data_IF_092846413546
#
_entry.id   IF_092846413546
#
_cell.length_a   1.000
_cell.length_b   1.000
_cell.length_c   1.000
_cell.angle_alpha   90.00
_cell.angle_beta   90.00
_cell.angle_gamma   90.00
#
_symmetry.space_group_name_H-M   'P 1'
#
loop_
_entity.id
_entity.type
_entity.pdbx_description
1 polymer ?
#
# COMPACT_ATOMS: atom_id res chain seq x y z
N UNK A 1 18.94 17.00 16.98
CA UNK A 1 18.50 16.30 15.33
C UNK A 1 20.29 15.65 15.15
N UNK A 2 19.77 14.41 15.24
CA UNK A 2 20.55 13.42 14.47
C UNK A 2 20.45 13.26 13.38
N UNK A 3 22.40 13.99 12.69
CA UNK A 3 22.31 14.08 11.28
C UNK A 3 22.23 13.35 10.68
N UNK A 4 21.38 13.35 9.31
CA UNK A 4 21.07 12.07 7.91
C UNK A 4 22.03 11.47 7.62
N UNK A 5 22.89 10.36 7.71
CA UNK A 5 23.80 9.93 6.65
C UNK A 5 23.38 9.56 5.73
N UNK A 6 23.60 10.27 4.53
CA UNK A 6 22.92 10.15 3.41
C UNK A 6 23.44 8.86 2.44
N UNK A 7 24.73 8.71 2.56
CA UNK A 7 25.70 7.68 1.94
C UNK A 7 25.05 6.55 2.61
N UNK A 8 24.86 6.43 4.10
CA UNK A 8 24.32 4.77 4.80
C UNK A 8 22.91 4.47 4.28
N UNK A 9 21.97 5.96 4.14
CA UNK A 9 20.56 5.95 3.38
C UNK A 9 20.67 5.30 2.64
N UNK A 10 21.43 5.54 1.39
CA UNK A 10 21.68 5.32 -0.17
C UNK A 10 22.24 3.69 0.24
N UNK A 11 22.89 3.31 1.02
CA UNK A 11 23.37 2.34 0.36
C UNK A 11 22.06 1.19 1.11
N UNK A 12 21.97 1.82 1.51
CA UNK A 12 20.03 0.92 2.61
C UNK A 12 19.34 0.75 1.14
N UNK A 13 18.91 2.09 0.67
CA UNK A 13 18.14 1.95 -0.92
C UNK A 13 18.51 1.03 -1.43
N UNK A 14 19.85 0.93 -1.70
CA UNK A 14 20.69 -0.08 -3.13
C UNK A 14 20.24 -1.78 -2.66
N UNK A 15 20.52 -1.72 -1.04
CA UNK A 15 20.41 -3.13 -0.92
C UNK A 15 19.23 -4.01 -0.75
N UNK A 16 18.23 -3.14 -0.60
CA UNK A 16 16.85 -3.07 -0.54
C UNK A 16 16.08 -2.91 -2.01
N UNK A 17 17.05 -2.51 -3.15
CA UNK A 17 16.12 -2.43 -4.75
C UNK A 17 15.12 -0.82 -4.73
N UNK A 18 14.80 0.04 -3.49
CA UNK A 18 14.35 0.56 -3.49
C UNK A 18 14.28 1.91 -4.64
N UNK A 19 13.25 1.79 -5.12
CA UNK A 19 13.22 2.64 -6.58
C UNK A 19 12.37 4.26 -5.76
N UNK A 20 11.41 3.98 -5.04
CA UNK A 20 10.79 5.30 -4.50
C UNK A 20 10.43 4.75 -3.15
N UNK A 21 10.64 5.86 -1.90
CA UNK A 21 10.22 5.84 -0.79
C UNK A 21 9.63 7.47 -0.35
N UNK A 22 9.01 7.55 0.45
CA UNK A 22 7.81 8.28 0.76
C UNK A 22 7.83 8.16 2.51
N UNK A 23 7.92 9.46 2.88
CA UNK A 23 7.49 9.57 4.57
C UNK A 23 6.93 10.59 5.06
N UNK A 24 5.99 10.74 5.01
CA UNK A 24 5.48 12.32 5.68
C UNK A 24 3.60 12.24 5.32
N UNK A 25 2.94 13.66 5.90
CA UNK A 25 1.69 13.88 5.13
C UNK A 25 1.39 13.88 4.04
N UNK A 26 0.20 12.90 3.94
CA UNK A 26 0.41 12.79 2.08
C UNK A 26 -1.28 13.36 1.69
N UNK A 27 -1.06 14.30 0.73
CA UNK A 27 -2.47 15.30 0.37
C UNK A 27 -2.98 14.32 -1.14
N UNK A 28 -4.17 14.65 -1.40
CA UNK A 28 -4.28 14.20 -2.77
C UNK A 28 -3.34 14.39 -3.98
N UNK A 29 -3.21 15.61 -4.22
CA UNK A 29 -2.45 16.20 -5.22
C UNK A 29 -1.04 15.65 -5.28
N UNK A 30 -0.69 15.28 -3.66
CA UNK A 30 0.83 14.69 -3.78
C UNK A 30 0.64 13.06 -3.76
N UNK A 31 -0.40 12.46 -3.93
CA UNK A 31 -0.45 10.75 -4.13
C UNK A 31 -0.83 10.76 -5.71
N UNK A 32 -1.62 11.60 -6.54
CA UNK A 32 -1.35 11.83 -7.70
C UNK A 32 0.20 11.94 -8.61
N UNK A 33 0.84 13.39 -7.97
CA UNK A 33 1.81 13.55 -8.37
C UNK A 33 3.17 12.27 -8.38
N UNK A 34 3.24 11.98 -7.20
CA UNK A 34 3.92 10.85 -6.90
C UNK A 34 3.56 9.42 -7.66
N UNK A 35 2.27 9.42 -7.96
CA UNK A 35 2.02 8.41 -8.62
C UNK A 35 2.18 8.35 -10.12
N UNK A 36 2.39 9.72 -10.75
CA UNK A 36 2.33 10.10 -12.24
C UNK A 36 3.81 9.91 -12.51
N UNK A 37 4.70 10.66 -11.21
CA UNK A 37 6.10 10.20 -11.57
C UNK A 37 7.11 8.60 -11.30
N UNK A 38 6.11 7.69 -10.53
CA UNK A 38 5.84 6.29 -10.63
C UNK A 38 5.33 5.76 -11.70
N UNK A 39 4.65 6.09 -12.10
CA UNK A 39 3.87 5.56 -13.89
C UNK A 39 5.24 5.87 -14.95
N UNK A 40 5.98 7.07 -14.97
CA UNK A 40 6.72 7.66 -15.59
C UNK A 40 8.39 6.91 -15.45
N UNK A 41 8.56 6.33 -14.49
CA UNK A 41 10.05 5.76 -13.96
C UNK A 41 9.46 3.92 -13.81
N UNK A 42 8.70 3.29 -13.97
CA UNK A 42 8.50 2.21 -14.55
C UNK A 42 8.57 1.97 -15.87
N UNK A 43 7.74 3.01 -17.06
CA UNK A 43 8.21 2.81 -18.65
C UNK A 43 9.19 3.12 -18.58
N UNK A 44 10.20 3.72 -17.96
CA UNK A 44 11.46 3.87 -18.55
C UNK A 44 12.72 2.77 -17.84
N UNK A 45 11.62 2.55 -16.89
CA UNK A 45 12.52 0.80 -16.42
C UNK A 45 11.92 -0.45 -17.27
N UNK A 46 11.59 -0.34 -18.15
CA UNK A 46 11.26 -1.36 -19.63
C UNK A 46 9.65 -2.12 -18.91
N UNK A 47 9.10 -1.61 -17.61
CA UNK A 47 8.09 -2.64 -17.47
C UNK A 47 7.09 -2.90 -18.08
N UNK A 48 6.14 -3.87 -18.32
CA UNK A 48 5.48 -4.04 -19.30
C UNK A 48 4.03 -3.06 -18.84
N UNK A 49 3.03 -2.49 -20.03
CA UNK A 49 2.46 -1.46 -19.33
C UNK A 49 1.40 -2.10 -18.47
N UNK A 50 1.08 -3.40 -18.50
CA UNK A 50 -0.01 -3.80 -17.66
C UNK A 50 0.61 -3.61 -15.89
N UNK A 51 1.98 -4.56 -16.12
CA UNK A 51 2.87 -4.47 -14.92
C UNK A 51 2.74 -2.73 -14.19
N UNK A 52 3.26 -2.40 -15.33
CA UNK A 52 3.20 -0.42 -14.54
C UNK A 52 1.62 0.20 -14.25
N UNK A 53 0.59 -0.25 -14.76
CA UNK A 53 -0.57 -0.03 -14.69
C UNK A 53 -1.13 -0.61 -13.02
N UNK A 54 -0.71 -1.70 -13.01
CA UNK A 54 -0.83 -2.73 -11.33
C UNK A 54 -0.34 -2.05 -10.70
N UNK A 55 1.38 -1.44 -10.62
CA UNK A 55 1.53 -0.87 -9.08
C UNK A 55 1.38 0.61 -9.38
N UNK A 56 0.90 0.88 -9.92
CA UNK A 56 0.17 2.15 -10.28
C UNK A 56 -0.78 2.34 -9.17
N UNK A 57 -1.86 1.38 -9.88
CA UNK A 57 -3.21 1.07 -9.08
C UNK A 57 -3.09 1.19 -7.52
N UNK A 58 -2.15 0.10 -7.63
CA UNK A 58 -1.72 -0.56 -6.17
C UNK A 58 -1.26 0.41 -5.07
N UNK A 59 -0.01 1.34 -5.28
CA UNK A 59 0.17 2.38 -5.05
C UNK A 59 -1.24 3.58 -4.66
N UNK A 60 -1.96 3.75 -5.93
CA UNK A 60 -3.60 4.94 -5.36
C UNK A 60 -3.82 4.44 -4.66
N UNK A 61 -4.43 3.02 -4.56
CA UNK A 61 -5.23 2.74 -3.67
C UNK A 61 -4.82 2.56 -2.12
N UNK A 62 -3.47 1.67 -1.58
CA UNK A 62 -3.12 2.19 -0.88
C UNK A 62 -2.85 3.50 -0.05
N UNK A 63 -2.15 4.20 -0.53
CA UNK A 63 -2.03 5.79 -0.53
C UNK A 63 -3.76 6.23 -0.30
N UNK A 64 -4.44 6.10 -0.88
CA UNK A 64 -5.94 6.86 -0.76
C UNK A 64 -6.35 6.38 1.00
N UNK A 65 -6.21 4.88 1.17
CA UNK A 65 -6.73 4.09 1.84
C UNK A 65 -6.08 4.70 3.30
N UNK A 66 -4.62 5.18 3.12
CA UNK A 66 -4.17 5.95 4.55
C UNK A 66 -4.87 7.14 4.66
N UNK A 67 -4.99 8.04 3.87
CA UNK A 67 -5.68 9.71 3.78
C UNK A 67 -6.95 9.62 4.27
N UNK A 68 -7.93 8.32 3.87
CA UNK A 68 -9.01 8.23 3.98
C UNK A 68 -9.42 7.94 5.41
N UNK A 69 -8.75 7.26 5.80
CA UNK A 69 -8.69 6.40 7.58
C UNK A 69 -8.08 7.82 8.05
N UNK A 70 -6.89 8.27 8.17
CA UNK A 70 -6.36 9.70 8.46
C UNK A 70 -7.19 10.72 8.97
N UNK A 71 -8.06 11.13 7.39
CA UNK A 71 -9.17 11.79 7.69
C UNK A 71 -10.70 11.61 8.48
N UNK A 72 -10.98 10.31 8.10
CA UNK A 72 -11.91 9.52 9.42
C UNK A 72 -11.81 10.06 10.91
N UNK A 73 -10.40 9.59 11.06
CA UNK A 73 -10.01 9.31 12.61
C UNK A 73 -9.40 11.29 13.15
N UNK A 74 -9.38 12.44 11.91
CA UNK A 74 -9.22 13.30 12.73
C UNK A 74 -7.71 13.69 12.97
N UNK A 75 -6.75 12.69 12.28
CA UNK A 75 -5.32 12.89 12.80
C UNK A 75 -4.69 13.87 12.23
N UNK A 76 -3.68 13.99 13.45
CA UNK A 76 -3.28 15.41 13.28
C UNK A 76 -1.87 15.43 12.00
N UNK A 77 -0.83 16.30 12.17
CA UNK A 77 0.01 16.04 10.86
C UNK A 77 0.85 14.88 11.08
N UNK A 78 1.21 14.83 11.92
CA UNK A 78 2.41 13.45 12.27
C UNK A 78 1.39 11.87 12.06
N UNK A 79 0.34 11.66 12.85
CA UNK A 79 -0.32 10.22 12.70
C UNK A 79 -0.48 10.22 11.32
N UNK A 80 -1.06 11.66 10.57
CA UNK A 80 -1.62 10.92 9.21
C UNK A 80 -0.51 10.82 8.30
N UNK A 81 0.59 10.68 8.39
CA UNK A 81 1.88 10.52 7.74
C UNK A 81 1.74 8.67 7.04
N UNK A 82 1.78 8.96 5.89
CA UNK A 82 2.00 7.69 4.92
C UNK A 82 3.68 7.25 4.98
N UNK A 83 3.57 5.85 5.06
CA UNK A 83 5.10 5.48 4.40
C UNK A 83 5.09 4.33 3.47
N UNK A 84 5.85 5.14 2.39
CA UNK A 84 5.07 4.48 0.92
C UNK A 84 6.89 3.89 1.07
N UNK A 85 6.74 2.51 0.08
CA UNK A 85 7.70 1.98 -0.67
C UNK A 85 7.32 1.25 -2.10
N UNK A 86 8.27 1.78 -2.78
CA UNK A 86 8.22 0.87 -4.00
C UNK A 86 10.01 0.24 -4.45
N UNK A 87 9.83 -1.08 -4.81
CA UNK A 87 10.94 -1.50 -4.86
C UNK A 87 11.00 -2.81 -5.60
N UNK A 88 12.18 -3.47 -6.08
CA UNK A 88 12.16 -4.48 -6.44
C UNK A 88 13.08 -5.82 -5.73
N UNK A 89 12.14 -7.20 -6.20
CA UNK A 89 12.78 -8.49 -5.90
C UNK A 89 13.63 -8.70 -6.47
N UNK A 90 14.55 -9.78 -6.47
CA UNK A 90 15.49 -10.35 -6.81
C UNK A 90 15.03 -10.96 -8.16
N UNK A 91 13.41 -11.85 -8.29
CA UNK A 91 12.81 -11.91 -9.47
C UNK A 91 12.50 -10.96 -10.46
N UNK A 92 12.61 -10.03 -9.92
CA UNK A 92 12.48 -9.05 -10.77
C UNK A 92 11.02 -8.15 -10.55
N UNK A 93 10.55 -8.39 -9.58
CA UNK A 93 8.89 -8.35 -9.52
C UNK A 93 9.24 -6.75 -8.31
N UNK A 94 7.65 -6.09 -9.02
CA UNK A 94 7.71 -5.03 -7.70
C UNK A 94 7.03 -5.34 -6.73
N UNK A 95 7.44 -4.57 -6.06
CA UNK A 95 7.56 -4.50 -4.46
C UNK A 95 6.34 -3.25 -4.42
N UNK A 96 5.15 -3.07 -4.10
CA UNK A 96 4.70 -2.26 -3.23
C UNK A 96 4.24 -1.94 -1.74
N UNK A 97 4.45 -1.31 -1.34
CA UNK A 97 4.69 -1.38 0.64
C UNK A 97 4.05 0.02 1.27
N UNK A 98 3.01 -0.35 2.14
CA UNK A 98 2.53 1.42 2.74
C UNK A 98 2.25 0.80 4.24
N UNK A 99 2.43 2.14 5.01
CA UNK A 99 2.40 1.82 6.32
C UNK A 99 1.60 3.19 7.08
N UNK A 100 1.00 3.16 8.12
CA UNK A 100 0.32 4.26 8.50
C UNK A 100 0.05 3.91 9.87
N UNK A 101 -0.32 4.92 10.82
CA UNK A 101 -0.55 4.94 12.32
C UNK A 101 -2.49 4.41 12.39
N UNK A 102 -2.78 3.36 13.11
CA UNK A 102 -3.90 3.16 13.38
C UNK A 102 -4.35 2.95 14.60
N UNK A 103 -5.71 3.39 14.93
CA UNK A 103 -6.25 2.26 15.83
C UNK A 103 -5.50 1.07 16.23
N UNK A 104 -5.42 0.44 17.41
CA UNK A 104 -4.98 -0.92 17.55
C UNK A 104 -6.75 -1.74 17.25
N UNK A 105 -7.63 -1.72 17.62
CA UNK A 105 -8.87 -2.27 17.11
C UNK A 105 -9.06 -2.56 15.71
N UNK A 106 -9.50 -1.11 15.27
CA UNK A 106 -8.99 -1.44 13.36
C UNK A 106 -8.05 -1.71 13.02
N UNK A 107 -6.61 -1.92 13.64
CA UNK A 107 -5.35 -2.19 13.00
C UNK A 107 -5.67 -4.36 13.13
N UNK A 108 -6.63 -4.29 14.11
CA UNK A 108 -6.66 -5.67 14.37
C UNK A 108 -7.74 -6.74 13.08
N UNK A 109 -8.48 -5.47 12.81
CA UNK A 109 -9.53 -5.92 12.07
C UNK A 109 -9.36 -6.02 10.76
N UNK A 110 -8.33 -5.06 10.24
CA UNK A 110 -7.58 -4.98 8.90
C UNK A 110 -6.52 -5.97 8.92
N UNK A 111 -5.68 -6.56 9.63
CA UNK A 111 -5.42 -7.84 9.94
C UNK A 111 -5.64 -9.03 9.78
N UNK A 112 -7.00 -9.32 9.89
CA UNK A 112 -7.91 -10.64 10.07
C UNK A 112 -8.57 -10.51 8.40
N UNK A 113 -8.76 -9.29 7.78
CA UNK A 113 -9.61 -9.14 6.62
C UNK A 113 -8.28 -9.48 5.82
N UNK A 114 -7.01 -8.68 6.03
CA UNK A 114 -6.05 -9.50 5.24
C UNK A 114 -5.59 -10.69 5.38
N UNK A 115 -5.04 -11.83 6.18
CA UNK A 115 -5.13 -13.25 6.68
C UNK A 115 -6.52 -13.98 5.85
N UNK A 116 -7.63 -13.20 6.06
CA UNK A 116 -8.49 -14.27 4.82
C UNK A 116 -8.36 -14.13 3.29
N UNK A 117 -8.08 -12.86 3.21
CA UNK A 117 -7.59 -12.56 1.39
C UNK A 117 -6.36 -13.08 1.20
N UNK A 118 -5.21 -13.18 2.12
CA UNK A 118 -4.23 -14.42 1.51
C UNK A 118 -4.41 -16.04 1.75
N UNK A 119 -5.69 -16.43 2.27
CA UNK A 119 -5.88 -17.43 2.07
C UNK A 119 -6.66 -17.72 0.87
N UNK A 120 -7.29 -17.01 0.22
CA UNK A 120 -8.04 -16.98 -1.34
C UNK A 120 -6.87 -17.38 -2.09
N UNK A 121 -7.60 -18.25 -3.40
CA UNK A 121 -7.22 -17.98 -4.44
C UNK A 121 -7.38 -17.27 -5.52
N UNK A 122 -6.87 -17.21 -6.79
CA UNK A 122 -7.37 -15.83 -8.17
C UNK A 122 -8.76 -15.98 -8.40
N UNK A 123 -9.29 -17.34 -8.00
CA UNK A 123 -10.93 -17.05 -8.48
C UNK A 123 -11.61 -17.13 -7.44
N UNK A 124 -11.27 -17.18 -6.15
CA UNK A 124 -11.81 -16.57 -4.90
C UNK A 124 -11.81 -15.24 -4.87
N UNK A 125 -10.65 -14.74 -4.98
CA UNK A 125 -10.48 -13.00 -5.01
C UNK A 125 -11.49 -12.53 -6.05
N UNK A 126 -11.86 -12.90 -7.56
CA UNK A 126 -12.11 -12.59 -8.75
C UNK A 126 -13.47 -12.49 -8.11
N UNK A 127 -13.92 -13.43 -7.69
CA UNK A 127 -15.77 -14.17 -7.53
C UNK A 127 -15.79 -13.00 -6.33
N UNK A 128 -15.25 -12.39 -5.05
CA UNK A 128 -15.31 -11.63 -4.04
C UNK A 128 -15.41 -10.00 -4.22
N UNK A 129 -14.42 -9.71 -5.33
CA UNK A 129 -14.28 -8.53 -5.91
C UNK A 129 -15.36 -8.25 -6.47
N UNK A 130 -16.01 -9.48 -7.37
CA UNK A 130 -17.53 -9.15 -8.14
C UNK A 130 -18.92 -8.77 -7.50
N UNK A 131 -18.65 -9.76 -6.06
CA UNK A 131 -19.94 -9.49 -5.09
C UNK A 131 -19.75 -8.01 -4.52
N UNK A 132 -18.44 -7.64 -4.12
CA UNK A 132 -18.44 -6.45 -3.57
C UNK A 132 -18.82 -5.71 -4.34
N UNK A 133 -18.38 -5.29 -5.64
CA UNK A 133 -18.69 -4.35 -6.51
C UNK A 133 -20.38 -4.59 -6.79
N UNK A 134 -21.09 -5.40 -6.61
CA UNK A 134 -22.13 -5.46 -6.80
C UNK A 134 -22.99 -4.77 -5.57
N UNK A 135 -22.25 -4.47 -4.25
CA UNK A 135 -23.27 -3.95 -3.09
C UNK A 135 -23.41 -2.90 -3.24
N UNK A 136 -24.23 -2.52 -2.90
CA UNK A 136 -25.01 -0.99 -2.57
C UNK A 136 -23.81 -0.09 -1.86
N UNK A 137 -23.34 0.67 -2.34
CA UNK A 137 -22.15 1.53 -1.32
C UNK A 137 -23.59 2.13 -0.39
N UNK A 138 -22.71 1.63 1.03
CA UNK A 138 -23.34 2.20 2.25
C UNK A 138 -23.25 3.65 2.68
N UNK A 139 -23.41 4.73 3.03
CA UNK A 139 -22.59 5.94 3.60
C UNK A 139 -22.06 5.08 4.62
N UNK A 140 -22.55 4.35 5.42
CA UNK A 140 -21.73 3.68 7.00
C UNK A 140 -20.59 3.56 6.78
N UNK A 141 -19.95 2.49 5.71
CA UNK A 141 -19.17 1.83 5.05
C UNK A 141 -17.93 3.26 4.75
N UNK A 142 -17.54 3.97 5.79
CA UNK A 142 -16.54 5.21 6.35
C UNK A 142 -14.98 4.37 5.41
N UNK A 143 -15.17 3.27 5.12
CA UNK A 143 -13.85 2.88 4.25
C UNK A 143 -14.39 2.20 2.82
N UNK A 144 -14.17 2.30 2.03
CA UNK A 144 -13.91 1.99 0.79
C UNK A 144 -12.97 0.47 0.94
N UNK A 145 -12.25 0.32 1.94
CA UNK A 145 -11.38 -0.48 2.99
C UNK A 145 -11.72 -2.26 1.78
N UNK A 146 -12.70 -2.33 1.76
CA UNK A 146 -13.18 -3.78 1.19
C UNK A 146 -13.14 -3.96 0.09
N UNK A 147 -13.55 -3.32 -1.16
CA UNK A 147 -13.10 -3.39 -2.30
C UNK A 147 -11.73 -3.29 -3.06
N UNK A 148 -11.01 -2.00 -2.32
CA UNK A 148 -9.63 -2.05 -2.69
C UNK A 148 -8.44 -2.65 -2.15
N UNK A 149 -8.90 -3.30 -0.94
CA UNK A 149 -7.82 -4.39 -0.52
C UNK A 149 -8.09 -5.68 -1.09
N UNK A 150 -9.50 -5.73 -1.98
CA UNK A 150 -9.68 -7.20 -2.38
C UNK A 150 -8.91 -6.90 -4.12
N UNK A 151 -8.79 -5.70 -4.58
CA UNK A 151 -8.28 -5.40 -5.48
C UNK A 151 -6.92 -5.37 -5.48
N UNK A 152 -6.16 -5.29 -5.23
CA UNK A 152 -4.51 -5.19 -4.61
C UNK A 152 -4.38 -6.86 -4.34
N UNK A 153 -4.89 -7.45 -3.52
CA UNK A 153 -5.00 -8.83 -3.77
C UNK A 153 -4.89 -9.50 -4.91
N UNK A 154 -5.98 -9.04 -5.97
CA UNK A 154 -6.49 -9.68 -7.15
C UNK A 154 -5.02 -9.79 -8.01
N UNK A 155 -4.26 -8.61 -8.01
CA UNK A 155 -2.98 -7.44 -8.97
C UNK A 155 -1.89 -8.31 -7.93
N UNK A 156 -1.96 -8.83 -6.93
CA UNK A 156 -0.49 -9.33 -6.07
C UNK A 156 -0.49 -10.84 -6.72
N UNK A 157 0.86 -11.38 -6.84
CA UNK A 157 1.53 -12.20 -7.00
C UNK A 157 1.79 -13.45 -6.45
N UNK A 158 1.84 -12.76 -4.52
CA UNK A 158 1.97 -13.81 -4.02
C UNK A 158 0.60 -12.82 -2.95
N UNK A 159 0.51 -13.91 -1.99
CA UNK A 159 -0.57 -13.39 -1.17
C UNK A 159 -0.09 -12.09 -0.11
N UNK A 160 -1.12 -11.23 0.41
CA UNK A 160 -0.90 -10.12 1.01
C UNK A 160 -0.35 -10.62 1.98
N UNK A 161 1.17 -9.70 2.78
CA UNK A 161 1.76 -9.98 4.01
C UNK A 161 1.25 -8.33 4.40
N UNK A 162 1.10 -8.46 6.00
CA UNK A 162 0.80 -7.35 6.48
C UNK A 162 1.40 -7.50 8.15
N UNK A 163 1.71 -6.28 8.86
CA UNK A 163 2.31 -6.15 10.06
C UNK A 163 1.75 -4.92 11.11
N UNK A 164 1.46 -5.45 12.21
CA UNK A 164 0.69 -4.31 13.10
C UNK A 164 1.58 -4.67 14.23
N UNK A 165 2.21 -3.00 14.46
CA UNK A 165 3.27 -2.70 15.13
C UNK A 165 3.16 -2.11 16.40
N UNK A 166 2.82 -2.32 17.34
CA UNK A 166 2.14 -1.49 18.67
C UNK A 166 3.23 -0.44 18.96
N UNK A 167 2.50 0.74 19.26
CA UNK A 167 3.55 2.07 19.42
C UNK A 167 3.09 2.38 21.13
N UNK A 168 3.99 3.74 21.42
CA UNK A 168 4.15 3.70 23.34
C UNK A 168 2.78 4.44 23.69
N UNK A 169 1.92 5.12 22.26
CA UNK A 169 1.00 6.45 22.70
C UNK A 169 -0.37 5.42 22.96
N UNK A 170 -0.23 3.09 22.75
CA UNK A 170 -1.27 2.87 22.58
C UNK A 170 -1.87 2.34 21.05
N UNK A 171 -1.67 3.24 20.04
CA UNK A 171 -1.71 2.73 18.92
C UNK A 171 -1.06 1.98 17.98
N UNK A 172 -1.22 1.35 16.74
CA UNK A 172 -0.29 0.76 16.14
C UNK A 172 0.11 1.38 14.67
N UNK A 173 1.72 0.51 14.63
CA UNK A 173 1.80 0.89 12.79
C UNK A 173 1.42 -0.45 12.27
N UNK A 174 0.39 -0.17 11.42
CA UNK A 174 0.07 -1.14 10.42
C UNK A 174 0.78 -0.81 9.04
N UNK A 175 1.31 -1.87 8.35
CA UNK A 175 2.20 -1.92 7.09
C UNK A 175 1.29 -2.90 5.91
N UNK A 176 0.99 -2.98 4.86
CA UNK A 176 0.79 -4.28 4.03
C UNK A 176 1.78 -4.21 2.73
N UNK A 177 2.42 -5.03 2.23
CA UNK A 177 2.48 -5.80 0.89
C UNK A 177 2.15 -6.08 -0.22
N UNK A 178 2.11 -5.58 -1.17
CA UNK A 178 1.88 -6.60 -2.46
C UNK A 178 2.73 -6.68 -3.36
N UNK A 179 3.07 -7.90 -4.28
CA UNK A 179 4.00 -8.05 -5.10
C UNK A 179 3.49 -8.39 -6.35
N UNK A 180 4.06 -7.45 -7.65
CA UNK A 180 3.55 -7.52 -8.28
C UNK A 180 4.31 -8.00 -9.57
N UNK A 181 4.10 -8.76 -10.40
CA UNK A 181 4.76 -9.08 -11.48
C UNK A 181 5.25 -8.39 -12.61
N UNK A 182 6.17 -8.35 -13.17
CA UNK A 182 7.20 -7.41 -13.97
C UNK A 182 6.67 -7.59 -15.48
N UNK A 183 6.93 -9.05 -15.86
CA UNK A 183 6.54 -9.47 -17.27
C UNK A 183 5.07 -10.28 -17.25
N UNK A 184 4.27 -10.30 -17.51
CA UNK A 184 3.12 -11.45 -17.71
C UNK A 184 3.60 -12.18 -19.00
#
# INVERSE_FOLDING_TARGET
MQDINLFELRAHFNRSNILLCFNGPISRSLIEEIGNALKNYLQADQAQPSAAMDVFSVYIEMTQNIRHYALAHQYDEIDSSATVVVARDDEQHYIVQSGNVVEKPDGQVIMAHIAKLASMDKAELKAAYKTQLRQPRTESSASGAGLGLIDIARKSVQPLSATLTELDNGRCFFSVRAVIQKTS
#
